data_IF_815805051813
#
_entry.id   IF_815805051813
#
_cell.length_a   1.000
_cell.length_b   1.000
_cell.length_c   1.000
_cell.angle_alpha   90.00
_cell.angle_beta   90.00
_cell.angle_gamma   90.00
#
_symmetry.space_group_name_H-M   'P 1'
#
loop_
_entity.id
_entity.type
_entity.pdbx_description
1 polymer ?
#
# COMPACT_ATOMS: atom_id res chain seq x y z
N UNK A 1 -8.41 13.48 -1.98
CA UNK A 1 -7.42 14.57 -2.51
C UNK A 1 -7.65 15.30 -2.66
N UNK A 2 -7.60 17.07 -1.69
CA UNK A 2 -8.33 17.60 -1.54
C UNK A 2 -8.15 18.43 -3.07
N UNK A 3 -6.58 18.44 -3.84
CA UNK A 3 -6.10 18.74 -4.99
C UNK A 3 -6.42 17.79 -6.27
N UNK A 4 -7.31 17.73 -7.01
CA UNK A 4 -6.97 16.92 -8.56
C UNK A 4 -8.10 17.93 -9.08
N UNK A 5 -7.40 18.66 -9.84
CA UNK A 5 -8.52 19.32 -11.28
C UNK A 5 -9.27 18.32 -11.65
N UNK A 6 -9.19 17.92 -13.01
CA UNK A 6 -10.08 17.30 -13.53
C UNK A 6 -9.24 15.93 -13.20
N UNK A 7 -10.00 14.58 -13.05
CA UNK A 7 -9.66 13.63 -13.20
C UNK A 7 -10.80 12.45 -13.69
N UNK A 8 -9.90 11.45 -14.43
CA UNK A 8 -10.39 10.83 -15.38
C UNK A 8 -9.95 9.45 -14.69
N UNK A 9 -11.08 8.40 -14.55
CA UNK A 9 -10.88 7.07 -14.28
C UNK A 9 -11.56 6.12 -15.13
N UNK A 10 -10.61 5.15 -15.98
CA UNK A 10 -11.17 3.97 -16.98
C UNK A 10 -11.08 2.42 -16.35
N UNK A 11 -11.40 1.24 -16.13
CA UNK A 11 -10.89 0.54 -15.85
C UNK A 11 -12.59 -1.12 -15.97
N UNK A 12 -12.13 -2.04 -15.32
CA UNK A 12 -12.51 -3.59 -15.74
C UNK A 12 -12.75 -4.17 -14.67
N UNK A 13 -13.15 -4.86 -14.51
CA UNK A 13 -13.07 -5.87 -13.80
C UNK A 13 -13.70 -7.64 -14.13
N UNK A 14 -12.48 -8.25 -14.12
CA UNK A 14 -13.02 -9.25 -14.27
C UNK A 14 -12.99 -10.30 -13.06
N UNK A 15 -14.72 -11.03 -12.87
CA UNK A 15 -14.99 -12.30 -12.18
C UNK A 15 -15.01 -13.32 -12.75
N UNK A 16 -14.60 -14.64 -11.91
CA UNK A 16 -14.30 -15.82 -12.35
C UNK A 16 -14.18 -16.83 -11.22
N UNK A 17 -14.51 -17.86 -11.08
CA UNK A 17 -14.82 -19.38 -10.22
C UNK A 17 -13.01 -19.99 -10.94
N UNK A 18 -12.85 -20.34 -10.39
CA UNK A 18 -11.26 -21.25 -10.50
C UNK A 18 -12.02 -22.87 -10.53
N UNK A 19 -12.81 -22.69 -9.37
CA UNK A 19 -13.12 -24.48 -9.50
C UNK A 19 -14.95 -24.19 -9.89
N UNK A 20 -15.65 -25.41 -9.54
CA UNK A 20 -17.08 -25.43 -9.81
C UNK A 20 -17.62 -25.73 -8.69
N UNK A 21 -17.49 -25.21 -7.94
CA UNK A 21 -17.80 -24.89 -6.13
C UNK A 21 -18.38 -23.42 -5.92
N UNK A 22 -19.87 -24.16 -5.29
CA UNK A 22 -21.39 -22.77 -4.87
C UNK A 22 -20.68 -21.84 -3.79
N UNK A 23 -19.95 -22.26 -2.66
CA UNK A 23 -19.39 -21.72 -1.49
C UNK A 23 -17.88 -20.69 -1.85
N UNK A 24 -17.26 -21.61 -3.11
CA UNK A 24 -15.78 -20.60 -2.97
C UNK A 24 -16.18 -19.04 -3.64
N UNK A 25 -15.58 -18.51 -2.98
CA UNK A 25 -15.32 -16.95 -3.34
C UNK A 25 -15.10 -17.01 -4.50
N UNK A 26 -15.56 -15.74 -5.09
CA UNK A 26 -15.39 -15.37 -6.60
C UNK A 26 -13.82 -14.63 -6.58
N UNK A 27 -12.83 -15.01 -7.59
CA UNK A 27 -11.79 -14.22 -7.79
C UNK A 27 -11.87 -13.32 -8.94
N UNK A 28 -11.21 -12.57 -8.82
CA UNK A 28 -11.23 -11.21 -9.12
C UNK A 28 -9.80 -10.55 -10.02
N UNK A 29 -9.96 -10.01 -11.13
CA UNK A 29 -8.81 -9.30 -11.72
C UNK A 29 -9.77 -8.06 -11.77
N UNK A 30 -9.21 -6.88 -11.11
CA UNK A 30 -9.14 -5.54 -11.40
C UNK A 30 -8.06 -4.25 -11.90
N UNK A 31 -8.54 -3.85 -13.24
CA UNK A 31 -7.82 -3.26 -13.76
C UNK A 31 -7.78 -1.34 -14.13
N UNK A 32 -7.57 -0.46 -13.56
CA UNK A 32 -8.11 0.91 -13.55
C UNK A 32 -6.85 1.79 -13.70
N UNK A 33 -7.12 1.92 -14.64
CA UNK A 33 -6.19 3.62 -15.20
C UNK A 33 -6.68 5.09 -14.77
N UNK A 34 -5.79 5.66 -14.43
CA UNK A 34 -6.79 7.14 -13.93
C UNK A 34 -5.21 8.11 -14.65
N UNK A 35 -6.16 8.84 -15.00
CA UNK A 35 -5.14 10.57 -15.19
C UNK A 35 -6.11 11.62 -14.25
N UNK A 36 -5.31 12.63 -14.20
CA UNK A 36 -5.51 13.62 -13.21
C UNK A 36 -4.54 14.45 -13.69
N UNK A 37 -4.93 15.92 -14.07
CA UNK A 37 -4.80 17.40 -13.70
C UNK A 37 -4.27 17.79 -12.75
N UNK A 38 -3.28 18.13 -12.61
CA UNK A 38 -2.79 18.75 -11.03
C UNK A 38 -2.26 20.23 -11.60
N UNK A 39 -1.97 21.17 -10.68
CA UNK A 39 -1.31 22.53 -10.80
C UNK A 39 -0.23 22.52 -11.42
N UNK A 40 0.88 21.29 -11.38
CA UNK A 40 2.10 21.46 -11.82
C UNK A 40 2.02 20.45 -12.66
N UNK A 41 1.25 19.76 -13.29
CA UNK A 41 1.67 18.62 -14.30
C UNK A 41 0.55 17.83 -14.62
N UNK A 42 0.32 16.75 -15.37
CA UNK A 42 -0.48 15.43 -15.62
C UNK A 42 0.37 14.32 -14.82
N UNK A 43 -0.70 13.83 -14.01
CA UNK A 43 -0.64 12.83 -13.26
C UNK A 43 -1.10 11.76 -13.70
N UNK A 44 -0.56 10.57 -14.39
CA UNK A 44 -1.35 8.93 -14.62
C UNK A 44 -0.69 8.00 -14.03
N UNK A 45 -1.75 6.94 -13.92
CA UNK A 45 -1.29 6.00 -12.90
C UNK A 45 -2.07 4.48 -13.21
N UNK A 46 -1.76 3.78 -13.28
CA UNK A 46 -2.52 1.70 -13.40
C UNK A 46 -2.33 1.45 -12.12
N UNK A 47 -3.67 1.02 -11.73
CA UNK A 47 -4.00 0.07 -10.42
C UNK A 47 -4.73 -1.14 -10.63
N UNK A 48 -3.55 -2.56 -10.24
CA UNK A 48 -4.43 -3.48 -10.89
C UNK A 48 -4.44 -4.51 -9.29
N UNK A 49 -5.83 -4.76 -9.10
CA UNK A 49 -5.93 -5.95 -8.01
C UNK A 49 -6.01 -7.08 -8.33
N UNK A 50 -5.70 -7.69 -8.21
CA UNK A 50 -5.57 -9.47 -8.31
C UNK A 50 -5.82 -10.40 -6.93
N UNK A 51 -7.02 -11.17 -6.69
CA UNK A 51 -7.37 -11.62 -5.88
C UNK A 51 -7.89 -13.25 -6.17
N UNK A 52 -7.20 -14.34 -6.38
CA UNK A 52 -6.99 -15.56 -6.79
C UNK A 52 -7.41 -16.41 -5.26
N UNK A 53 -8.48 -17.37 -5.30
CA UNK A 53 -8.68 -18.05 -4.75
C UNK A 53 -8.45 -19.53 -5.30
N UNK A 54 -8.03 -20.79 -4.44
CA UNK A 54 -7.91 -21.67 -5.00
C UNK A 54 -7.86 -23.28 -4.45
N UNK A 55 -8.58 -24.16 -4.39
CA UNK A 55 -8.23 -25.52 -3.56
C UNK A 55 -9.47 -25.04 -2.70
N UNK A 56 -11.02 -24.68 -3.29
CA UNK A 56 -11.99 -24.36 -1.99
C UNK A 56 -11.44 -23.02 -1.01
N UNK A 57 -10.89 -22.09 -1.52
CA UNK A 57 -10.32 -21.06 -0.34
C UNK A 57 -9.26 -22.18 0.49
N UNK A 58 -8.03 -22.83 0.50
CA UNK A 58 -7.32 -23.28 1.16
C UNK A 58 -5.54 -22.23 0.22
N UNK A 59 -5.92 -22.14 -0.38
CA UNK A 59 -4.88 -20.93 -1.46
C UNK A 59 -5.24 -20.16 -1.91
N UNK A 60 -4.31 -18.75 -1.24
CA UNK A 60 -5.09 -17.52 -1.91
C UNK A 60 -4.09 -16.70 -2.59
N UNK A 61 -3.91 -15.81 -3.60
CA UNK A 61 -2.87 -15.45 -4.16
C UNK A 61 -3.87 -14.11 -3.83
N UNK A 62 -3.00 -13.20 -3.82
CA UNK A 62 -3.44 -11.71 -3.24
C UNK A 62 -2.67 -10.70 -3.95
N UNK A 63 -2.56 -10.37 -5.08
CA UNK A 63 -1.52 -9.13 -5.92
C UNK A 63 -1.79 -7.62 -5.72
N UNK A 64 -1.22 -6.54 -5.76
CA UNK A 64 -1.95 -5.58 -6.18
C UNK A 64 -0.60 -4.71 -6.72
N UNK A 65 -0.73 -3.93 -7.93
CA UNK A 65 -0.14 -3.40 -8.87
C UNK A 65 -0.63 -2.44 -8.63
N UNK A 66 0.51 -1.30 -8.29
CA UNK A 66 0.15 0.30 -8.55
C UNK A 66 1.25 1.11 -8.82
N UNK A 67 1.29 1.58 -10.11
CA UNK A 67 2.38 2.10 -11.43
C UNK A 67 1.87 3.45 -11.67
N UNK A 68 2.74 4.45 -12.15
CA UNK A 68 2.70 5.35 -12.57
C UNK A 68 3.26 7.00 -12.40
N UNK A 69 3.33 8.17 -12.60
CA UNK A 69 3.80 8.88 -12.67
C UNK A 69 2.88 10.13 -11.41
N UNK A 70 3.29 10.71 -10.90
CA UNK A 70 2.38 11.88 -10.28
C UNK A 70 3.50 12.57 -9.49
N UNK A 71 3.38 14.08 -9.10
CA UNK A 71 3.37 14.94 -8.34
C UNK A 71 3.19 14.73 -6.27
N UNK A 72 4.01 14.60 -5.63
CA UNK A 72 4.15 14.16 -4.20
C UNK A 72 4.34 15.20 -3.43
N UNK A 73 3.64 15.99 -2.37
CA UNK A 73 4.60 16.80 -1.62
C UNK A 73 5.51 16.37 -0.66
N UNK A 74 7.06 16.61 -0.62
CA UNK A 74 7.76 15.97 0.37
C UNK A 74 7.88 16.98 1.99
N UNK A 75 7.59 16.82 2.94
CA UNK A 75 8.16 17.86 3.70
C UNK A 75 9.56 17.29 4.32
N UNK A 76 9.95 16.03 4.16
CA UNK A 76 11.07 15.68 4.52
C UNK A 76 11.16 14.18 5.92
N UNK A 77 11.79 13.29 6.03
CA UNK A 77 11.74 12.42 6.77
C UNK A 77 11.75 13.43 8.33
N UNK A 78 10.97 12.83 8.79
CA UNK A 78 10.73 12.92 10.74
C UNK A 78 9.48 13.80 10.68
N UNK A 79 8.86 13.78 12.16
CA UNK A 79 8.11 14.20 12.40
C UNK A 79 8.09 15.72 12.85
N UNK A 80 9.12 16.33 12.95
CA UNK A 80 9.37 17.75 13.13
C UNK A 80 9.48 18.39 11.75
N UNK A 81 10.03 17.83 10.52
CA UNK A 81 9.96 18.41 9.63
C UNK A 81 8.50 18.32 8.74
N UNK A 82 7.78 17.37 9.05
CA UNK A 82 6.25 17.21 8.50
C UNK A 82 5.49 18.65 9.67
N UNK A 83 5.68 18.94 10.81
CA UNK A 83 5.45 20.29 11.53
C UNK A 83 6.15 21.32 10.74
N UNK A 84 6.96 21.40 10.65
CA UNK A 84 7.21 23.01 10.13
C UNK A 84 6.86 23.67 9.24
N UNK A 85 6.02 22.98 8.37
CA UNK A 85 5.57 24.15 7.17
C UNK A 85 4.17 23.21 6.59
N UNK A 86 3.34 24.09 5.81
CA UNK A 86 2.08 23.62 5.66
C UNK A 86 2.12 22.93 4.34
N UNK A 87 1.20 22.62 3.53
CA UNK A 87 1.72 22.27 2.38
C UNK A 87 1.46 23.15 1.33
N UNK A 88 2.40 22.77 0.34
CA UNK A 88 2.34 24.20 -0.62
C UNK A 88 3.18 23.79 -1.87
N UNK A 89 2.86 24.07 -3.12
CA UNK A 89 3.76 23.71 -4.41
C UNK A 89 4.86 23.81 -4.06
N UNK A 90 5.89 24.33 -3.19
CA UNK A 90 7.09 24.47 -3.30
C UNK A 90 7.62 22.97 -2.86
N UNK A 91 7.09 22.31 -2.41
CA UNK A 91 7.00 20.91 -1.82
C UNK A 91 6.69 19.63 -2.68
N UNK A 92 6.56 20.07 -3.81
CA UNK A 92 6.25 19.08 -5.10
C UNK A 92 6.88 18.23 -4.84
N UNK A 93 7.35 16.88 -5.67
CA UNK A 93 8.41 16.17 -6.04
C UNK A 93 7.75 15.16 -7.22
N UNK A 94 7.92 15.61 -8.53
CA UNK A 94 7.56 14.26 -9.43
C UNK A 94 8.01 12.70 -9.63
N UNK A 95 7.09 11.63 -9.13
CA UNK A 95 7.90 10.79 -8.64
C UNK A 95 7.24 9.75 -10.62
N UNK A 96 8.48 8.68 -10.64
CA UNK A 96 7.74 7.73 -11.56
C UNK A 96 7.83 6.29 -10.32
N UNK A 97 6.81 5.67 -10.43
CA UNK A 97 6.68 4.59 -9.23
C UNK A 97 5.95 3.24 -10.01
N UNK A 98 6.81 1.98 -9.48
CA UNK A 98 6.13 0.93 -9.41
C UNK A 98 5.68 0.85 -8.44
N UNK A 99 4.69 -0.34 -7.93
CA UNK A 99 4.47 -0.97 -6.51
C UNK A 99 3.89 -2.20 -7.19
N UNK A 100 4.39 -3.09 -6.67
CA UNK A 100 3.90 -4.55 -6.59
C UNK A 100 4.07 -5.36 -5.23
N UNK A 101 2.47 -5.88 -4.56
CA UNK A 101 2.72 -6.42 -3.44
C UNK A 101 2.14 -7.76 -3.36
N UNK A 102 2.68 -9.10 -3.65
CA UNK A 102 2.29 -10.54 -3.66
C UNK A 102 2.31 -10.96 -2.54
N UNK A 103 1.37 -11.95 -2.23
CA UNK A 103 1.16 -12.68 -0.95
C UNK A 103 0.18 -13.81 -1.69
N UNK A 104 1.13 -14.92 -0.91
CA UNK A 104 0.92 -16.40 -1.55
C UNK A 104 0.34 -17.07 -0.28
N UNK A 105 -0.94 -17.48 0.51
CA UNK A 105 -1.03 -17.67 1.67
C UNK A 105 -1.97 -19.08 1.44
N UNK A 106 -1.81 -20.46 2.65
CA UNK A 106 -1.91 -21.47 2.43
C UNK A 106 -2.41 -21.30 3.92
N UNK A 107 -4.28 -22.01 3.90
CA UNK A 107 -5.00 -22.64 5.03
C UNK A 107 -4.28 -23.53 5.95
N UNK A 108 -4.14 -23.39 7.32
CA UNK A 108 -3.67 -23.73 8.01
C UNK A 108 -4.28 -24.63 8.95
N UNK A 109 -4.93 -23.89 9.47
CA UNK A 109 -6.65 -24.44 10.46
C UNK A 109 -7.39 -23.31 10.44
N UNK A 110 -8.73 -24.04 9.94
CA UNK A 110 -10.14 -22.86 9.80
C UNK A 110 -9.52 -22.20 9.16
N UNK A 111 -9.81 -20.75 9.77
CA UNK A 111 -9.46 -19.17 9.07
C UNK A 111 -8.25 -18.71 8.80
N UNK A 112 -6.96 -19.48 9.72
CA UNK A 112 -5.75 -18.95 9.83
C UNK A 112 -5.02 -19.61 8.40
N UNK A 113 -4.28 -18.64 7.82
CA UNK A 113 -3.62 -18.78 7.13
C UNK A 113 -1.92 -18.21 7.47
N UNK A 114 -1.24 -18.98 6.38
CA UNK A 114 -0.07 -18.36 6.44
C UNK A 114 1.02 -18.65 5.21
N UNK A 115 1.92 -17.74 4.88
CA UNK A 115 2.73 -17.76 3.53
C UNK A 115 3.34 -16.81 3.31
N UNK A 116 4.40 -16.78 2.00
CA UNK A 116 5.16 -16.21 1.51
C UNK A 116 4.77 -14.84 1.06
N UNK A 117 5.41 -13.41 1.09
CA UNK A 117 5.04 -12.53 0.78
C UNK A 117 6.14 -12.01 0.28
N UNK A 118 6.04 -10.65 -1.34
CA UNK A 118 7.11 -10.00 -1.89
C UNK A 118 6.15 -8.87 -1.91
N UNK A 119 7.17 -7.82 -2.16
CA UNK A 119 7.12 -6.26 -1.83
C UNK A 119 8.06 -5.82 -2.75
N UNK A 120 7.85 -5.39 -3.89
CA UNK A 120 8.49 -4.83 -5.06
C UNK A 120 7.92 -3.23 -5.04
N UNK A 121 9.65 -2.24 -5.02
CA UNK A 121 9.03 -0.95 -5.38
C UNK A 121 10.06 -0.40 -6.17
N UNK A 122 9.60 0.44 -6.91
CA UNK A 122 10.67 1.47 -7.40
C UNK A 122 9.85 2.88 -7.53
N UNK A 123 10.79 3.87 -7.34
CA UNK A 123 10.69 4.99 -6.86
C UNK A 123 11.69 5.83 -7.36
N UNK A 124 11.31 6.43 -8.28
CA UNK A 124 12.33 7.51 -8.79
C UNK A 124 11.87 8.94 -8.71
N UNK A 125 12.51 10.22 -7.93
CA UNK A 125 12.28 11.20 -8.19
C UNK A 125 12.57 12.02 -9.27
N UNK A 126 12.10 12.53 -10.52
CA UNK A 126 12.35 13.86 -11.27
C UNK A 126 14.06 14.83 -10.95
N UNK A 127 14.60 15.10 -11.88
CA UNK A 127 15.76 15.78 -10.90
C UNK A 127 15.31 16.93 -10.56
N UNK A 128 14.68 18.38 -10.66
CA UNK A 128 13.70 19.21 -10.16
C UNK A 128 13.08 18.89 -8.98
N UNK A 129 14.00 19.15 -7.73
CA UNK A 129 13.94 18.98 -6.45
C UNK A 129 13.31 20.16 -5.52
N UNK A 130 12.69 20.07 -4.98
CA UNK A 130 12.55 21.30 -3.67
C UNK A 130 13.42 21.33 -2.80
N UNK A 131 13.54 22.45 -2.04
CA UNK A 131 14.28 22.71 -1.09
C UNK A 131 14.47 21.44 -0.03
N UNK A 132 13.14 20.91 0.33
CA UNK A 132 13.26 20.15 1.55
C UNK A 132 13.40 18.77 0.79
N UNK A 133 13.89 18.40 0.16
CA UNK A 133 14.27 17.22 -0.92
C UNK A 133 15.82 17.33 -0.69
N UNK A 134 16.50 18.70 -1.33
CA UNK A 134 17.81 18.56 -1.54
C UNK A 134 18.20 18.82 -0.17
N UNK A 135 17.15 19.03 1.29
CA UNK A 135 18.41 19.27 2.47
C UNK A 135 18.07 18.01 3.07
N UNK A 136 17.01 17.31 2.86
CA UNK A 136 17.10 16.02 3.63
C UNK A 136 18.65 15.09 3.60
N UNK A 137 19.18 14.60 4.08
CA UNK A 137 20.27 13.63 4.15
C UNK A 137 19.39 11.99 3.59
N UNK A 138 18.66 11.22 3.91
CA UNK A 138 17.91 10.45 3.47
C UNK A 138 17.32 10.21 2.17
N UNK A 139 16.57 11.17 1.63
CA UNK A 139 16.02 11.88 0.88
C UNK A 139 17.84 11.50 -0.41
N UNK A 140 18.97 12.48 -0.22
CA UNK A 140 19.64 12.40 -1.05
C UNK A 140 21.07 10.86 -0.98
N UNK A 141 21.17 10.22 0.01
CA UNK A 141 21.39 9.36 -0.05
C UNK A 141 20.57 8.35 -0.79
N UNK A 142 18.96 8.35 -0.75
CA UNK A 142 18.18 7.07 -1.84
C UNK A 142 17.74 7.35 -2.78
N UNK A 143 17.77 8.83 -3.08
CA UNK A 143 17.19 9.21 -4.89
C UNK A 143 17.48 8.54 -5.66
N UNK A 144 19.13 7.95 -5.82
CA UNK A 144 19.63 7.42 -6.77
C UNK A 144 19.84 5.71 -6.55
N UNK A 145 18.67 5.75 -5.84
CA UNK A 145 18.50 4.02 -5.41
C UNK A 145 17.14 3.43 -5.37
N UNK A 146 16.16 3.71 -6.40
CA UNK A 146 15.21 3.89 -6.60
C UNK A 146 14.29 2.36 -5.92
N UNK A 147 14.60 0.96 -6.36
CA UNK A 147 14.51 -0.31 -6.20
C UNK A 147 14.66 -0.85 -4.68
N UNK A 148 13.38 -1.58 -3.85
CA UNK A 148 13.21 -2.03 -2.99
C UNK A 148 12.69 -3.48 -3.36
N UNK A 149 13.42 -4.60 -3.07
CA UNK A 149 12.72 -5.65 -3.22
C UNK A 149 12.99 -6.72 -2.04
N UNK A 150 11.76 -6.79 -1.20
CA UNK A 150 11.03 -7.36 0.01
C UNK A 150 10.48 -8.81 -0.19
N UNK A 151 11.55 -9.69 0.52
CA UNK A 151 10.63 -10.90 1.03
C UNK A 151 10.68 -11.02 2.12
N UNK A 152 9.66 -11.69 2.58
CA UNK A 152 8.83 -12.18 3.84
C UNK A 152 7.90 -13.01 4.31
N UNK A 153 7.14 -12.81 5.21
CA UNK A 153 6.16 -13.95 5.54
C UNK A 153 4.90 -13.64 6.15
N UNK A 154 3.75 -13.91 5.99
CA UNK A 154 2.77 -13.21 6.45
C UNK A 154 1.78 -14.32 7.38
N UNK A 155 1.23 -13.46 8.47
CA UNK A 155 -0.21 -14.97 9.18
C UNK A 155 -1.49 -13.46 8.97
N UNK A 156 -2.25 -14.40 8.21
CA UNK A 156 -3.27 -13.97 8.18
C UNK A 156 -4.77 -14.91 9.11
N UNK A 157 -5.51 -13.85 9.99
CA UNK A 157 -6.63 -15.02 10.38
C UNK A 157 -7.89 -13.81 10.26
N UNK A 158 -8.96 -14.54 9.40
CA UNK A 158 -9.89 -13.76 8.45
C UNK A 158 -11.20 -14.32 8.85
N UNK A 159 -11.79 -14.07 10.30
CA UNK A 159 -13.31 -14.31 10.31
C UNK A 159 -14.46 -13.74 10.10
N UNK A 160 -14.48 -12.73 8.91
CA UNK A 160 -15.31 -12.05 8.79
C UNK A 160 -16.55 -12.40 7.15
N UNK A 161 -17.51 -12.34 7.67
CA UNK A 161 -18.59 -12.68 7.02
C UNK A 161 -18.36 -12.94 5.40
N UNK A 162 -17.94 -11.28 5.33
CA UNK A 162 -18.01 -10.86 3.64
C UNK A 162 -16.85 -9.93 3.64
N UNK A 163 -15.88 -10.19 2.58
CA UNK A 163 -13.94 -10.18 2.81
C UNK A 163 -14.27 -7.97 2.07
N UNK A 164 -15.31 -7.99 1.37
CA UNK A 164 -15.65 -6.88 0.35
C UNK A 164 -16.86 -5.92 1.19
N UNK A 165 -17.42 -6.10 2.22
CA UNK A 165 -18.24 -5.71 2.78
C UNK A 165 -18.47 -5.97 4.40
N UNK A 166 -17.63 -6.11 4.91
CA UNK A 166 -17.41 -7.16 6.20
C UNK A 166 -18.54 -6.06 7.42
N UNK A 167 -19.46 -7.10 7.97
CA UNK A 167 -20.11 -6.62 9.11
C UNK A 167 -20.35 -6.82 10.22
N UNK A 168 -19.83 -8.28 10.27
CA UNK A 168 -19.01 -8.77 11.59
C UNK A 168 -17.87 -9.72 11.68
N UNK A 169 -17.08 -10.18 12.60
CA UNK A 169 -15.72 -10.86 12.99
C UNK A 169 -14.37 -9.77 13.03
N UNK A 170 -13.80 -10.59 12.59
CA UNK A 170 -12.41 -9.90 12.77
C UNK A 170 -11.32 -10.19 11.82
N UNK A 171 -10.15 -9.13 11.18
CA UNK A 171 -9.34 -9.77 10.33
C UNK A 171 -8.36 -9.30 11.09
N UNK A 172 -7.09 -10.02 11.23
CA UNK A 172 -5.68 -9.76 11.43
C UNK A 172 -5.01 -10.62 10.71
N UNK A 173 -3.77 -9.54 10.47
CA UNK A 173 -2.61 -9.39 9.17
C UNK A 173 -1.41 -9.38 10.02
N UNK A 174 -0.34 -10.26 9.95
CA UNK A 174 0.75 -9.82 10.89
C UNK A 174 1.70 -10.17 9.69
N UNK A 175 2.45 -9.15 9.45
CA UNK A 175 3.54 -9.09 8.13
C UNK A 175 5.18 -9.11 8.67
N UNK A 176 5.65 -9.78 8.28
CA UNK A 176 6.97 -9.36 8.54
C UNK A 176 8.18 -9.24 7.00
N UNK A 177 9.07 -8.35 6.57
CA UNK A 177 9.34 -8.16 5.35
C UNK A 177 10.91 -7.85 5.38
N UNK A 178 11.87 -8.85 4.97
CA UNK A 178 13.46 -8.08 4.58
C UNK A 178 13.68 -7.42 3.33
N UNK A 179 14.11 -6.15 3.15
CA UNK A 179 14.60 -5.74 1.94
C UNK A 179 16.77 -5.73 2.02
N UNK A 180 17.12 -6.33 1.05
CA UNK A 180 18.35 -7.29 1.09
C UNK A 180 19.16 -7.00 -0.31
N UNK A 181 20.42 -6.45 -0.67
CA UNK A 181 20.75 -6.29 -1.34
C UNK A 181 21.23 -7.80 -2.30
N UNK A 182 21.41 -8.96 -0.96
CA UNK A 182 21.44 -9.84 -1.42
C UNK A 182 20.13 -10.76 -2.43
N UNK A 183 19.09 -10.27 -2.28
CA UNK A 183 17.75 -10.61 -3.23
C UNK A 183 17.74 -9.29 -3.96
N UNK A 184 18.40 -8.36 -4.29
CA UNK A 184 18.67 -7.24 -5.26
C UNK A 184 17.50 -6.18 -5.15
N UNK A 185 17.33 -5.64 -3.65
CA UNK A 185 17.21 -4.54 -3.25
C UNK A 185 18.89 -3.31 -3.35
N UNK A 186 18.03 -2.16 -3.43
CA UNK A 186 19.20 -1.14 -3.68
C UNK A 186 19.70 -0.66 -2.01
N UNK A 187 18.85 -1.36 -0.85
CA UNK A 187 18.98 -0.71 0.75
C UNK A 187 18.64 -1.88 1.41
N UNK A 188 19.01 -1.93 2.38
CA UNK A 188 19.09 -3.26 3.82
C UNK A 188 18.39 -2.66 5.16
N UNK A 189 16.70 -2.65 5.02
CA UNK A 189 16.25 -2.35 5.80
C UNK A 189 15.04 -3.72 6.58
N UNK A 190 14.27 -3.49 7.46
CA UNK A 190 13.37 -4.65 7.60
C UNK A 190 11.94 -3.72 7.66
N UNK A 191 10.95 -4.58 8.01
CA UNK A 191 9.31 -4.15 7.99
C UNK A 191 8.50 -4.70 9.16
N UNK A 192 8.03 -4.54 9.43
CA UNK A 192 7.12 -5.09 10.44
C UNK A 192 5.58 -4.90 10.39
N UNK A 193 4.48 -5.30 9.60
CA UNK A 193 3.17 -4.22 9.70
C UNK A 193 2.03 -5.35 10.43
N UNK A 194 1.58 -4.89 10.95
CA UNK A 194 0.13 -5.21 11.82
C UNK A 194 -1.30 -4.58 11.43
N UNK A 195 -2.22 -5.37 10.67
CA UNK A 195 -3.56 -4.73 10.56
C UNK A 195 -4.26 -5.44 10.97
N UNK A 196 -5.34 -4.80 12.59
CA UNK A 196 -6.20 -5.19 12.72
C UNK A 196 -7.66 -4.53 12.48
N UNK A 197 -8.19 -5.57 12.35
CA UNK A 197 -10.01 -4.94 11.84
C UNK A 197 -10.87 -5.54 12.20
N UNK A 198 -12.01 -4.78 13.34
CA UNK A 198 -12.99 -5.59 13.96
C UNK A 198 -14.55 -5.23 13.05
N UNK A 199 -15.12 -5.61 12.61
CA UNK A 199 -16.80 -5.12 12.59
C UNK A 199 -17.79 -5.85 13.41
N UNK A 200 -18.32 -4.99 14.21
CA UNK A 200 -19.91 -4.97 14.86
C UNK A 200 -20.65 -4.64 14.16
N UNK A 201 -21.74 -5.59 13.83
CA UNK A 201 -23.25 -4.83 13.94
C UNK A 201 -24.39 -5.02 14.59
N UNK A 202 -24.59 -4.29 15.90
CA UNK A 202 -25.53 -4.03 16.81
C UNK A 202 -26.97 -4.30 16.33
N UNK A 203 -27.01 -3.82 15.85
CA UNK A 203 -28.43 -3.85 14.58
C UNK A 203 -28.77 -3.95 13.12
N UNK A 204 -29.63 -4.07 12.68
CA UNK A 204 -30.01 -4.32 11.07
C UNK A 204 -29.19 -2.70 10.68
N UNK A 205 -28.39 -2.68 9.57
CA UNK A 205 -27.95 -1.35 9.03
C UNK A 205 -27.26 -0.59 9.58
N UNK A 206 -26.65 -0.95 11.11
CA UNK A 206 -25.77 -0.08 11.77
C UNK A 206 -24.32 -1.24 12.20
N UNK A 207 -23.52 -0.61 11.70
CA UNK A 207 -21.88 -1.59 11.68
C UNK A 207 -21.01 -0.40 12.13
N UNK A 208 -20.49 -0.58 13.51
CA UNK A 208 -19.56 -0.21 13.74
C UNK A 208 -18.00 -1.07 13.14
N UNK A 209 -16.75 -0.17 12.30
CA UNK A 209 -16.04 -0.18 11.81
C UNK A 209 -14.62 -0.01 12.51
N UNK A 210 -13.57 -0.86 13.21
CA UNK A 210 -12.35 -0.36 13.45
C UNK A 210 -11.29 -0.67 13.23
N UNK A 211 -10.48 0.34 12.61
CA UNK A 211 -9.24 -0.57 12.22
C UNK A 211 -7.92 0.17 13.31
N UNK A 212 -7.09 -0.90 12.79
CA UNK A 212 -6.02 -0.14 13.71
C UNK A 212 -4.64 -0.72 13.34
N UNK A 213 -3.82 0.11 12.62
CA UNK A 213 -2.74 -0.09 11.85
C UNK A 213 -1.44 -0.06 12.95
N UNK A 214 0.01 -0.70 12.90
CA UNK A 214 0.81 -0.60 13.01
C UNK A 214 2.13 -0.75 12.33
N UNK A 215 2.83 -0.09 11.65
CA UNK A 215 4.13 0.08 11.17
C UNK A 215 5.13 0.03 11.42
N UNK A 216 6.09 -0.66 11.42
CA UNK A 216 7.43 -0.88 12.25
C UNK A 216 8.55 -1.12 11.49
N UNK A 217 9.69 -0.13 10.88
CA UNK A 217 10.66 -0.08 10.52
C UNK A 217 12.40 0.10 10.75
N UNK A 218 13.02 -0.87 10.41
CA UNK A 218 14.36 -0.80 10.91
C UNK A 218 15.73 -0.58 9.90
N UNK A 219 16.49 -0.80 10.45
CA UNK A 219 17.83 -0.29 9.37
C UNK A 219 18.17 1.15 8.27
N UNK A 220 18.33 0.92 7.46
CA UNK A 220 18.52 1.69 6.38
C UNK A 220 17.17 1.97 5.58
N UNK A 221 16.25 2.64 5.93
CA UNK A 221 14.79 2.85 5.30
C UNK A 221 14.75 4.01 4.43
N UNK A 222 15.04 4.21 3.19
CA UNK A 222 14.79 4.99 2.16
C UNK A 222 13.63 5.99 2.38
N UNK A 223 13.53 7.17 1.79
CA UNK A 223 12.11 7.72 2.03
C UNK A 223 11.14 7.77 1.44
N UNK A 224 11.44 6.83 0.39
CA UNK A 224 10.26 6.23 -0.42
C UNK A 224 9.47 5.10 0.64
N UNK A 225 10.08 4.65 1.68
CA UNK A 225 9.35 3.12 2.08
C UNK A 225 9.46 3.89 3.89
N UNK A 226 9.40 5.04 4.35
CA UNK A 226 9.19 5.08 5.44
C UNK A 226 7.76 4.87 6.09
N UNK A 227 7.84 4.87 7.32
CA UNK A 227 6.45 4.30 7.84
C UNK A 227 5.28 6.04 7.86
N UNK A 228 4.41 6.11 6.86
CA UNK A 228 3.69 7.44 6.46
C UNK A 228 2.84 7.30 7.36
N UNK A 229 2.64 8.28 8.18
CA UNK A 229 0.90 8.48 8.54
C UNK A 229 0.02 9.53 7.48
N UNK A 230 -1.14 9.29 7.23
CA UNK A 230 -1.84 9.84 6.16
C UNK A 230 -2.41 8.93 5.26
N UNK A 231 -3.49 9.70 4.71
CA UNK A 231 -4.03 8.83 2.90
C UNK A 231 -5.06 8.23 3.06
N UNK A 232 -5.37 7.89 1.52
CA UNK A 232 -6.59 7.38 1.61
C UNK A 232 -7.28 6.25 2.37
N UNK A 233 -6.27 5.24 2.65
CA UNK A 233 -6.06 3.77 3.13
C UNK A 233 -6.46 3.96 4.25
N UNK A 234 -5.37 4.89 5.14
CA UNK A 234 -5.46 4.45 6.42
C UNK A 234 -6.25 6.08 7.53
N UNK A 235 -5.88 7.51 6.94
CA UNK A 235 -6.30 8.62 7.41
C UNK A 235 -6.87 9.63 6.95
N UNK A 236 -7.87 9.14 6.24
CA UNK A 236 -8.56 9.91 5.14
C UNK A 236 -8.74 11.66 5.99
N UNK A 237 -8.72 12.64 4.59
CA UNK A 237 -8.45 14.02 4.78
C UNK A 237 -6.69 14.50 5.61
N UNK A 238 -5.90 13.27 5.54
CA UNK A 238 -4.64 13.97 6.02
C UNK A 238 -3.98 13.56 4.52
N UNK A 239 -3.07 14.76 4.22
CA UNK A 239 -1.90 14.17 2.70
C UNK A 239 -0.92 12.87 3.18
N UNK A 240 -1.16 11.84 2.58
CA UNK A 240 0.33 10.99 2.75
C UNK A 240 1.50 11.81 2.41
N UNK A 241 2.26 10.55 4.11
CA UNK A 241 3.18 11.36 3.91
C UNK A 241 3.49 12.24 4.50
N UNK A 242 2.14 13.62 5.12
CA UNK A 242 3.29 14.65 6.53
C UNK A 242 3.66 13.92 7.31
N UNK A 243 3.64 13.03 7.70
CA UNK A 243 4.59 12.34 8.49
C UNK A 243 5.06 11.23 7.88
N UNK A 244 5.82 11.08 7.83
CA UNK A 244 7.23 9.78 7.49
C UNK A 244 8.18 9.65 8.65
N UNK A 245 8.02 8.68 9.28
CA UNK A 245 8.54 8.57 10.66
C UNK A 245 9.15 6.73 10.12
#
# INVERSE_FOLDING_TARGET
MPETGLMLAVGGLLSFKTEDDLELQRSSVTLVGVANELDDGIGFGVRSKQKIFFNNDDIRYFGHLDAGHQSLYYWGVGYDAGKAQESSDELLVDIEYVKYNADLTFRVYEQLYVGPILRLKYFSPSDDLPDSAISDPNFNQYKDLPLGVGLGAVVQWDSRDVAVNARKGHFFNLEFTGYSPEWGSDSRYQKALLDYRYYYTPRLGSTFAFLNRIELSDGDVPYYDMAMLGGMDFMRGTYMGTFAI
#
